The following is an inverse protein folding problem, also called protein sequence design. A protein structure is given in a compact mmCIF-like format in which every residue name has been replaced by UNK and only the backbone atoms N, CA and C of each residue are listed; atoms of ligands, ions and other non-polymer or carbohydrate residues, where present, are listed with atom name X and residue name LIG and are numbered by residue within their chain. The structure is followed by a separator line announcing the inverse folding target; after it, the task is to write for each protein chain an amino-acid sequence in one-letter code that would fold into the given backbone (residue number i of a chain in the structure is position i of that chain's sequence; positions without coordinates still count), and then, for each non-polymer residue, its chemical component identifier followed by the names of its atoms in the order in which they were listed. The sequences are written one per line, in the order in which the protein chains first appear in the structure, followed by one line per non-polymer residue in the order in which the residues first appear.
data_IF_163393117455
#
_entry.id   IF_163393117455
#
_cell.length_a   1.000
_cell.length_b   1.000
_cell.length_c   1.000
_cell.angle_alpha   90.00
_cell.angle_beta   90.00
_cell.angle_gamma   90.00
#
_symmetry.space_group_name_H-M   'P 1'
#
loop_
_entity.id
_entity.type
_entity.pdbx_description
1 polymer ?
#
# COMPACT_ATOMS: atom_id res chain seq x y z
N UNK A 1 12.38 4.81 -18.54
CA UNK A 1 12.31 3.35 -18.66
C UNK A 1 10.84 3.29 -20.03
N UNK A 2 10.05 3.82 -18.86
CA UNK A 2 8.66 3.79 -19.60
C UNK A 2 8.50 3.69 -20.95
N UNK A 3 9.04 5.61 -21.51
CA UNK A 3 8.56 6.20 -22.66
C UNK A 3 9.95 5.85 -23.44
N UNK A 4 10.85 5.62 -23.54
CA UNK A 4 11.82 5.35 -24.43
C UNK A 4 11.43 4.31 -24.82
N UNK A 5 11.42 4.32 -26.50
CA UNK A 5 11.75 3.40 -27.69
C UNK A 5 13.02 3.00 -27.99
N UNK A 6 14.05 3.79 -27.69
CA UNK A 6 15.65 3.70 -27.62
C UNK A 6 16.11 2.45 -27.30
N UNK A 7 16.67 1.30 -27.51
CA UNK A 7 17.48 -0.19 -27.05
C UNK A 7 18.10 0.42 -26.61
N UNK A 8 19.58 1.08 -26.97
CA UNK A 8 20.68 1.62 -26.59
C UNK A 8 20.59 2.88 -25.00
N UNK A 9 19.23 3.74 -25.01
CA UNK A 9 19.11 4.42 -24.14
C UNK A 9 18.60 3.27 -22.91
N UNK A 10 17.73 2.75 -22.86
CA UNK A 10 16.80 1.63 -22.39
C UNK A 10 18.30 0.88 -21.57
N UNK A 11 18.94 0.12 -22.46
CA UNK A 11 20.14 -0.68 -21.67
C UNK A 11 20.81 0.18 -20.28
N UNK A 12 21.41 1.17 -21.61
CA UNK A 12 22.24 2.08 -20.48
C UNK A 12 21.42 2.37 -19.09
N UNK A 13 20.44 2.93 -19.16
CA UNK A 13 19.61 3.37 -18.05
C UNK A 13 19.39 1.83 -16.80
N UNK A 14 18.97 0.88 -17.66
CA UNK A 14 18.77 -0.56 -16.70
C UNK A 14 20.50 -1.01 -16.38
N UNK A 15 21.21 -0.99 -17.08
CA UNK A 15 22.28 -1.46 -16.70
C UNK A 15 22.95 -0.14 -15.58
N UNK A 16 23.30 0.44 -15.97
CA UNK A 16 23.94 2.20 -15.04
C UNK A 16 23.05 1.79 -13.36
N UNK A 17 21.84 1.43 -13.31
CA UNK A 17 21.00 1.70 -12.60
C UNK A 17 21.97 0.33 -11.26
N UNK A 18 21.49 -0.84 -12.04
CA UNK A 18 22.35 -2.13 -11.62
C UNK A 18 23.46 -2.00 -10.90
N UNK A 19 24.45 -1.23 -11.93
CA UNK A 19 25.88 -1.20 -11.57
C UNK A 19 26.31 -0.34 -10.57
N UNK A 20 25.74 1.43 -10.69
CA UNK A 20 25.82 1.69 -9.56
C UNK A 20 24.89 1.64 -8.04
N UNK A 21 23.50 1.29 -8.17
CA UNK A 21 22.86 0.65 -6.92
C UNK A 21 23.14 -0.74 -6.45
N UNK A 22 23.18 -1.33 -7.20
CA UNK A 22 22.85 -2.79 -6.58
C UNK A 22 24.55 -3.44 -6.31
N UNK A 23 25.66 -2.83 -6.95
CA UNK A 23 27.06 -3.12 -6.47
C UNK A 23 27.20 -2.31 -4.81
N UNK A 24 26.67 -1.22 -4.95
CA UNK A 24 27.17 -0.95 -3.79
C UNK A 24 26.11 -1.34 -2.52
N UNK A 25 24.81 -2.28 -2.59
CA UNK A 25 24.21 -2.70 -2.00
C UNK A 25 24.36 -4.41 -1.77
N UNK A 26 25.35 -4.89 -3.02
CA UNK A 26 25.61 -6.26 -2.64
C UNK A 26 26.35 -6.55 -1.15
N UNK A 27 27.78 -5.92 -0.73
CA UNK A 27 28.14 -6.16 0.71
C UNK A 27 27.57 -5.95 1.84
N UNK A 28 26.53 -4.76 1.87
CA UNK A 28 25.42 -4.36 2.81
C UNK A 28 24.15 -5.92 2.79
N UNK A 29 24.32 -6.48 1.78
CA UNK A 29 23.14 -7.39 1.64
C UNK A 29 23.41 -8.74 2.24
N UNK A 30 25.30 -9.47 1.84
CA UNK A 30 25.52 -10.14 2.48
C UNK A 30 25.72 -10.25 4.11
N UNK A 31 26.14 -9.20 5.01
CA UNK A 31 25.80 -8.83 6.39
C UNK A 31 24.75 -9.08 6.23
N UNK A 32 23.54 -8.34 5.93
CA UNK A 32 22.01 -7.94 6.61
C UNK A 32 21.89 -9.82 5.99
N UNK A 33 21.83 -10.63 5.52
CA UNK A 33 21.20 -11.93 5.35
C UNK A 33 22.32 -12.71 6.56
N UNK A 34 23.22 -12.70 7.23
CA UNK A 34 23.43 -13.31 8.14
C UNK A 34 23.02 -12.75 9.12
N UNK A 35 23.02 -11.28 9.80
CA UNK A 35 22.29 -10.49 11.24
C UNK A 35 21.05 -11.00 11.07
N UNK A 36 20.13 -11.31 9.88
CA UNK A 36 18.64 -10.94 10.18
C UNK A 36 18.32 -12.86 10.51
N UNK A 37 19.43 -13.77 10.06
CA UNK A 37 19.00 -15.23 10.22
C UNK A 37 19.69 -15.49 11.95
N UNK A 38 20.91 -14.81 12.39
CA UNK A 38 20.69 -14.57 13.62
C UNK A 38 19.87 -14.29 14.76
N UNK A 39 19.17 -13.19 14.41
CA UNK A 39 17.47 -12.84 15.20
C UNK A 39 17.21 -13.82 14.83
N UNK A 40 16.49 -14.68 13.93
CA UNK A 40 15.71 -15.40 13.60
C UNK A 40 15.72 -16.77 14.40
N UNK A 41 16.96 -16.91 14.63
CA UNK A 41 17.02 -17.98 14.82
C UNK A 41 17.19 -18.01 16.73
N UNK A 42 17.72 -16.93 17.30
CA UNK A 42 17.65 -16.60 18.48
C UNK A 42 16.29 -16.71 18.68
N UNK A 43 15.22 -16.54 17.88
CA UNK A 43 13.75 -16.37 18.27
C UNK A 43 12.89 -17.59 18.20
N UNK A 44 13.66 -18.61 17.80
CA UNK A 44 13.22 -20.38 17.94
C UNK A 44 12.78 -20.07 16.09
N UNK A 45 13.37 -19.63 14.99
CA UNK A 45 12.77 -19.83 14.07
C UNK A 45 13.88 -20.66 13.01
N UNK A 46 13.68 -21.18 12.03
CA UNK A 46 14.51 -21.92 11.09
C UNK A 46 15.66 -20.84 10.88
N UNK A 47 14.85 -20.05 9.86
CA UNK A 47 15.42 -19.05 9.05
C UNK A 47 14.93 -17.90 8.57
N UNK A 48 15.09 -16.60 8.60
CA UNK A 48 14.19 -15.36 8.15
C UNK A 48 13.60 -16.05 7.49
N UNK A 49 13.23 -16.55 6.78
CA UNK A 49 12.20 -16.92 5.91
C UNK A 49 10.99 -17.42 6.60
N UNK A 50 11.31 -18.05 7.58
CA UNK A 50 10.51 -19.12 8.52
C UNK A 50 9.86 -18.04 8.96
N UNK A 51 10.51 -17.22 9.53
CA UNK A 51 9.72 -16.19 10.54
C UNK A 51 9.43 -14.91 10.08
N UNK A 52 9.45 -14.95 8.55
CA UNK A 52 8.61 -14.18 7.88
C UNK A 52 7.24 -14.98 7.91
N UNK A 53 7.36 -16.39 7.14
CA UNK A 53 6.01 -16.99 6.97
C UNK A 53 5.19 -17.01 8.31
N UNK A 54 6.09 -16.51 9.59
CA UNK A 54 5.00 -17.18 10.82
C UNK A 54 3.43 -16.20 10.78
N UNK A 55 3.39 -14.74 9.98
CA UNK A 55 2.40 -13.91 9.74
C UNK A 55 0.92 -14.75 9.23
N UNK A 56 0.92 -16.06 8.22
CA UNK A 56 0.79 -16.71 7.59
C UNK A 56 -0.17 -18.05 8.59
N UNK A 57 0.88 -18.52 9.51
CA UNK A 57 1.05 -19.83 10.30
C UNK A 57 -0.41 -19.27 11.43
N UNK A 58 -0.80 -17.70 11.56
CA UNK A 58 -2.09 -17.47 12.16
C UNK A 58 -3.68 -18.53 12.16
N UNK A 59 -3.95 -19.33 10.81
CA UNK A 59 -5.14 -19.96 10.57
C UNK A 59 -6.23 -20.22 11.87
N UNK A 60 -5.66 -20.57 13.36
CA UNK A 60 -6.19 -20.65 13.94
C UNK A 60 -7.10 -19.93 14.82
N UNK A 61 -6.15 -18.56 14.87
CA UNK A 61 -6.24 -17.22 15.37
C UNK A 61 -7.18 -16.32 14.59
N UNK A 62 -6.78 -16.42 13.55
CA UNK A 62 -7.48 -16.02 12.08
C UNK A 62 -8.89 -16.00 11.75
N UNK A 63 -9.40 -17.28 12.02
CA UNK A 63 -10.77 -17.71 11.93
C UNK A 63 -11.47 -17.04 13.50
N UNK A 64 -10.82 -17.31 14.45
CA UNK A 64 -11.64 -16.73 15.41
C UNK A 64 -12.04 -15.39 15.51
N UNK A 65 -10.52 -14.47 15.02
CA UNK A 65 -10.73 -12.88 14.60
C UNK A 65 -11.89 -12.79 13.97
N UNK A 66 -12.04 -13.32 12.71
CA UNK A 66 -12.50 -13.12 11.29
C UNK A 66 -14.38 -13.19 11.61
N UNK A 67 -14.44 -14.84 12.53
CA UNK A 67 -15.92 -14.84 13.41
C UNK A 67 -16.01 -13.73 14.26
N UNK A 68 -14.92 -13.30 15.00
CA UNK A 68 -15.50 -12.26 16.37
C UNK A 68 -15.58 -11.10 15.41
N UNK A 69 -14.65 -10.50 14.61
CA UNK A 69 -14.96 -8.98 13.79
C UNK A 69 -15.91 -8.86 13.12
N UNK A 70 -16.78 -10.56 12.09
CA UNK A 70 -17.71 -10.63 11.47
C UNK A 70 -19.34 -10.14 12.17
N UNK A 71 -18.97 -10.68 13.41
CA UNK A 71 -20.04 -11.20 14.63
C UNK A 71 -20.26 -9.60 15.54
N UNK A 72 -19.30 -9.00 15.45
CA UNK A 72 -19.31 -7.26 15.96
C UNK A 72 -20.04 -6.60 15.11
N UNK A 73 -19.10 -6.85 13.33
CA UNK A 73 -19.84 -5.67 12.45
C UNK A 73 -21.31 -6.09 12.20
N UNK A 74 -21.45 -7.11 12.70
CA UNK A 74 -23.61 -7.69 12.03
C UNK A 74 -24.11 -7.01 13.48
N UNK A 75 -23.47 -6.66 14.30
CA UNK A 75 -24.22 -6.41 15.52
C UNK A 75 -23.94 -4.57 16.17
N UNK A 76 -23.21 -4.09 15.35
CA UNK A 76 -23.39 -2.46 15.77
C UNK A 76 -23.48 -1.58 14.53
N UNK A 77 -24.09 -1.84 13.49
CA UNK A 77 -24.64 -0.87 12.23
C UNK A 77 -26.37 -1.57 11.42
N UNK A 78 -26.83 -1.83 12.08
CA UNK A 78 -27.96 -2.37 11.83
C UNK A 78 -28.65 -1.40 10.51
N UNK A 79 -28.37 0.20 10.74
CA UNK A 79 -29.23 1.07 9.66
C UNK A 79 -28.49 2.70 9.75
N UNK A 80 -26.82 2.60 10.26
CA UNK A 80 -26.56 3.79 10.31
C UNK A 80 -24.85 3.85 9.27
N UNK A 81 -25.22 3.37 8.34
CA UNK A 81 -23.49 2.94 7.45
C UNK A 81 -24.11 3.05 6.25
N UNK A 82 -23.78 3.60 5.32
CA UNK A 82 -23.54 3.58 3.97
C UNK A 82 -23.28 1.98 3.41
N UNK A 83 -23.84 1.23 2.75
CA UNK A 83 -24.01 -0.26 2.53
C UNK A 83 -22.37 -0.26 1.63
N UNK A 84 -22.27 0.17 0.95
CA UNK A 84 -21.12 0.52 0.10
C UNK A 84 -19.82 1.54 0.69
N UNK A 85 -20.11 2.48 1.35
CA UNK A 85 -19.23 3.85 1.37
C UNK A 85 -18.10 4.05 2.25
N UNK A 86 -17.01 4.41 1.65
CA UNK A 86 -15.91 4.83 2.28
C UNK A 86 -15.59 5.74 3.70
N UNK A 87 -14.87 5.38 4.93
CA UNK A 87 -14.81 6.74 5.66
C UNK A 87 -14.04 7.82 5.33
N UNK A 88 -14.59 9.46 5.08
CA UNK A 88 -13.79 10.34 3.98
C UNK A 88 -12.67 10.32 5.34
N UNK A 89 -11.40 10.52 4.19
CA UNK A 89 -9.82 10.36 4.89
C UNK A 89 -9.77 12.04 5.22
N UNK A 90 -10.76 12.85 4.95
CA UNK A 90 -10.70 14.17 5.07
C UNK A 90 -10.30 14.65 6.73
N UNK A 91 -9.78 14.13 7.62
CA UNK A 91 -10.14 14.76 8.51
C UNK A 91 -8.87 15.53 8.29
N UNK A 92 -9.10 16.80 9.06
CA UNK A 92 -7.90 18.07 8.46
C UNK A 92 -6.67 17.94 8.88
N UNK A 93 -6.65 16.77 9.20
CA UNK A 93 -4.91 16.34 9.20
C UNK A 93 -4.50 16.11 8.37
N UNK A 94 -4.56 14.68 7.40
CA UNK A 94 -4.68 14.01 6.59
C UNK A 94 -3.86 15.12 5.33
N UNK A 95 -4.79 16.02 4.94
CA UNK A 95 -4.27 16.68 4.03
C UNK A 95 -3.33 18.05 4.65
N UNK A 96 -3.24 18.49 4.89
CA UNK A 96 -2.47 19.60 5.83
C UNK A 96 -0.93 18.59 5.68
N UNK A 97 -0.89 17.28 5.97
CA UNK A 97 0.46 17.30 6.21
C UNK A 97 1.06 15.58 5.81
N UNK A 98 0.36 15.14 4.73
CA UNK A 98 0.21 14.64 3.61
C UNK A 98 1.66 14.82 2.50
N UNK A 99 2.61 14.32 2.01
CA UNK A 99 3.73 14.43 0.99
C UNK A 99 2.79 14.33 -0.27
N UNK A 100 1.58 14.94 -1.11
CA UNK A 100 1.49 14.40 -2.30
C UNK A 100 2.01 14.67 -3.60
N UNK A 101 3.15 15.56 -3.24
CA UNK A 101 4.19 16.05 -4.61
C UNK A 101 5.53 15.84 -4.36
N UNK A 102 6.27 15.86 -5.09
CA UNK A 102 8.28 15.68 -4.74
C UNK A 102 7.71 17.26 -4.31
N UNK A 103 8.71 17.57 -3.11
CA UNK A 103 9.01 19.30 -2.69
C UNK A 103 9.94 19.77 -3.85
N UNK A 104 9.93 20.65 -4.29
CA UNK A 104 10.30 21.98 -5.24
C UNK A 104 11.66 22.10 -4.46
N UNK A 105 11.75 22.28 -3.24
CA UNK A 105 13.24 23.17 -2.22
C UNK A 105 14.36 22.36 -2.39
N UNK A 106 14.62 21.18 -3.24
CA UNK A 106 15.74 20.56 -3.37
C UNK A 106 15.88 19.48 -2.05
N UNK A 107 14.95 19.40 -1.19
CA UNK A 107 15.28 18.14 -0.59
C UNK A 107 15.33 16.94 -1.19
N UNK A 108 16.04 16.09 -0.60
CA UNK A 108 16.07 14.42 -0.56
C UNK A 108 14.77 13.61 -0.16
N UNK A 109 14.07 13.06 -0.74
CA UNK A 109 12.87 12.28 -0.44
C UNK A 109 12.86 10.74 -0.70
N UNK A 110 12.01 10.09 -0.15
CA UNK A 110 11.93 8.84 -0.78
C UNK A 110 10.98 8.94 -1.52
N UNK A 111 10.58 8.26 -2.47
CA UNK A 111 9.45 8.49 -3.42
C UNK A 111 8.56 7.76 -3.56
N UNK A 112 9.47 6.48 -2.81
CA UNK A 112 8.05 5.17 -3.20
C UNK A 112 7.02 5.38 -2.39
N UNK A 113 5.48 5.16 -3.31
CA UNK A 113 4.34 5.86 -2.37
C UNK A 113 4.47 4.79 -0.80
N UNK A 114 3.35 5.44 -0.28
CA UNK A 114 3.54 4.49 1.18
C UNK A 114 2.08 5.11 1.90
N UNK A 115 1.15 4.59 2.29
CA UNK A 115 0.22 4.85 3.51
C UNK A 115 0.68 4.57 4.55
N UNK A 116 0.43 5.72 5.42
CA UNK A 116 1.17 5.95 7.46
C UNK A 116 -0.05 6.21 8.23
N UNK A 117 -0.18 4.66 9.29
CA UNK A 117 -1.02 5.39 10.55
C UNK A 117 -0.05 5.69 11.60
N UNK A 118 -0.19 6.81 11.72
CA UNK A 118 0.98 7.75 13.49
C UNK A 118 0.53 7.50 14.42
N UNK A 119 -0.56 6.81 14.26
CA UNK A 119 -1.42 6.40 15.75
C UNK A 119 -2.15 8.17 15.90
N UNK A 120 -2.94 7.93 16.91
CA UNK A 120 -3.93 8.67 17.44
C UNK A 120 -4.81 9.72 16.35
N UNK A 121 -5.10 9.05 15.18
CA UNK A 121 -5.80 9.55 13.99
C UNK A 121 -4.84 9.96 13.27
N UNK A 122 -3.68 10.34 13.27
CA UNK A 122 -2.97 10.95 12.19
C UNK A 122 -2.59 9.89 11.12
N UNK A 123 -3.21 10.44 9.67
CA UNK A 123 -2.89 9.64 8.95
C UNK A 123 -1.99 10.14 7.97
N UNK A 124 -1.59 9.45 7.15
CA UNK A 124 -0.53 10.42 5.81
C UNK A 124 -0.29 9.93 4.76
N UNK A 125 -0.34 10.06 3.45
CA UNK A 125 0.59 9.32 2.34
C UNK A 125 2.19 10.22 1.92
N UNK A 126 2.73 9.35 1.59
CA UNK A 126 4.25 10.10 1.19
C UNK A 126 4.05 9.75 -0.18
N UNK A 127 4.05 10.12 -1.39
CA UNK A 127 4.01 10.03 -2.46
C UNK A 127 4.63 10.85 -3.16
N UNK A 128 5.04 10.80 -4.15
CA UNK A 128 5.82 11.90 -5.56
C UNK A 128 4.94 11.43 -6.42
N UNK A 129 4.11 12.06 -6.58
CA UNK A 129 2.98 12.00 -7.52
C UNK A 129 2.93 12.71 -8.51
N UNK A 130 3.07 11.96 -9.65
CA UNK A 130 2.64 12.90 -11.16
C UNK A 130 1.54 12.36 -11.93
N UNK A 131 0.89 13.78 -13.21
CA UNK A 131 0.28 13.31 -13.51
C UNK A 131 -0.27 12.01 -14.43
N UNK A 132 0.05 10.73 -14.34
CA UNK A 132 -0.02 9.44 -14.99
C UNK A 132 -1.38 9.20 -15.20
N UNK A 133 -1.71 7.89 -15.55
CA UNK A 133 -2.73 7.12 -15.43
C UNK A 133 -2.19 6.03 -13.98
N UNK A 134 -1.05 5.87 -14.23
CA UNK A 134 -0.45 4.84 -13.45
C UNK A 134 -0.36 5.26 -11.59
N UNK A 135 -0.07 6.55 -11.68
CA UNK A 135 0.09 7.56 -10.50
C UNK A 135 -1.58 7.75 -9.95
N UNK A 136 -2.42 7.90 -10.27
CA UNK A 136 -4.14 7.90 -10.16
C UNK A 136 -4.48 6.60 -9.92
N UNK A 137 -4.26 5.35 -10.30
CA UNK A 137 -4.57 4.14 -10.03
C UNK A 137 -3.99 4.36 -8.60
N UNK A 138 -2.49 4.50 -8.68
CA UNK A 138 -1.91 4.12 -7.39
C UNK A 138 -2.34 4.99 -6.03
N UNK A 139 -2.35 6.43 -6.45
CA UNK A 139 -3.20 6.74 -5.79
C UNK A 139 -4.65 6.21 -4.66
N UNK A 140 -5.35 5.49 -5.85
CA UNK A 140 -6.64 5.11 -5.25
C UNK A 140 -6.27 3.69 -4.49
N UNK A 141 -5.00 3.43 -4.59
CA UNK A 141 -4.60 2.02 -3.71
C UNK A 141 -3.60 2.65 -2.54
N UNK A 142 -3.06 3.91 -2.16
CA UNK A 142 -2.43 4.14 -1.11
C UNK A 142 -4.12 4.39 -0.16
N UNK A 143 -4.90 4.85 -0.99
CA UNK A 143 -6.10 5.33 0.03
C UNK A 143 -6.72 4.36 0.35
N UNK A 144 -6.82 2.93 -0.38
CA UNK A 144 -7.01 2.27 -0.10
C UNK A 144 -6.86 1.82 1.60
N UNK A 145 -5.17 1.63 1.69
CA UNK A 145 -4.71 1.70 3.12
C UNK A 145 -4.83 2.48 3.99
N UNK A 146 -5.18 4.10 3.92
CA UNK A 146 -5.86 4.93 4.70
C UNK A 146 -7.26 4.47 4.99
N UNK A 147 -8.13 3.82 4.13
CA UNK A 147 -9.29 3.63 4.68
C UNK A 147 -9.08 1.86 5.84
N UNK A 148 -8.67 1.01 5.36
CA UNK A 148 -8.49 0.44 6.26
C UNK A 148 -8.01 0.73 7.37
N UNK A 149 -6.56 1.60 7.68
CA UNK A 149 -6.29 2.33 9.08
C UNK A 149 -7.60 3.10 9.77
N UNK A 150 -8.27 3.46 9.39
CA UNK A 150 -9.31 4.47 9.65
C UNK A 150 -10.49 3.74 10.30
N UNK A 151 -10.08 2.27 9.66
CA UNK A 151 -11.50 1.40 9.77
C UNK A 151 -11.34 0.78 11.22
N UNK A 152 -9.81 0.30 11.61
CA UNK A 152 -9.92 -0.49 12.64
C UNK A 152 -8.81 0.50 13.66
N UNK A 153 -8.38 1.83 13.78
CA UNK A 153 -8.41 2.58 14.43
C UNK A 153 -8.94 2.22 15.80
N UNK A 154 -9.86 1.80 16.09
CA UNK A 154 -10.58 1.73 17.13
C UNK A 154 -10.03 0.31 18.02
N UNK A 155 -9.58 -0.34 17.21
CA UNK A 155 -9.23 -1.68 17.73
C UNK A 155 -8.07 -1.17 19.05
N UNK A 156 -7.89 -2.21 20.23
CA UNK A 156 -6.39 -2.21 21.00
C UNK A 156 -5.35 -1.96 20.00
N UNK A 157 -4.70 -1.29 20.40
CA UNK A 157 -3.60 -0.75 19.23
C UNK A 157 -2.38 -2.47 18.79
N UNK A 158 -2.02 -3.08 19.53
CA UNK A 158 -1.69 -4.56 19.04
C UNK A 158 -2.78 -5.30 17.79
N UNK A 159 -3.52 -4.96 17.95
CA UNK A 159 -4.98 -5.34 16.95
C UNK A 159 -4.84 -4.50 15.24
N UNK A 160 -4.46 -3.15 15.35
CA UNK A 160 -4.65 -2.48 14.38
C UNK A 160 -3.33 -2.75 13.12
N UNK A 161 -3.70 -4.24 12.83
CA UNK A 161 -2.97 -4.22 11.21
C UNK A 161 -4.13 -5.44 10.14
N UNK A 162 -3.78 -5.12 9.54
CA UNK A 162 -4.32 -6.30 8.09
C UNK A 162 -4.35 -7.80 9.02
N UNK A 163 -5.55 -8.41 8.71
CA UNK A 163 -5.62 -9.77 9.22
C UNK A 163 -4.60 -10.43 8.80
N UNK A 164 -4.02 -10.46 7.96
CA UNK A 164 -2.49 -10.90 7.26
C UNK A 164 -1.82 -9.90 6.29
N UNK A 165 -0.37 -9.80 6.25
CA UNK A 165 0.32 -8.74 5.71
C UNK A 165 -0.53 -8.82 3.76
N UNK A 166 -0.78 -9.66 3.73
CA UNK A 166 -1.68 -10.14 2.35
C UNK A 166 -3.21 -9.39 1.96
N UNK A 167 -3.99 -9.00 2.88
CA UNK A 167 -5.46 -8.55 3.44
C UNK A 167 -4.95 -7.08 2.84
N UNK A 168 -3.72 -6.34 3.63
CA UNK A 168 -3.77 -4.98 3.46
C UNK A 168 -3.21 -4.53 2.14
N UNK A 169 -2.59 -5.35 1.43
CA UNK A 169 -2.61 -4.77 -0.22
C UNK A 169 -3.70 -5.33 -0.84
N UNK A 170 -4.37 -6.49 -0.42
CA UNK A 170 -5.74 -6.48 -1.27
C UNK A 170 -6.29 -5.85 -1.54
N UNK A 171 -6.94 -4.99 -0.49
CA UNK A 171 -7.76 -3.45 -0.53
C UNK A 171 -7.06 -2.22 -0.92
N UNK A 172 -6.10 -2.36 -1.42
CA UNK A 172 -5.44 -1.41 -2.07
C UNK A 172 -5.42 -1.34 -3.66
N UNK A 173 -5.43 -2.73 -3.87
CA UNK A 173 -5.74 -3.18 -5.29
C UNK A 173 -7.11 -3.58 -5.89
N UNK A 174 -8.39 -3.87 -4.66
CA UNK A 174 -9.31 -4.05 -5.40
C UNK A 174 -9.95 -2.15 -5.31
N UNK A 175 -9.80 -1.24 -5.26
CA UNK A 175 -10.02 -0.09 -5.26
C UNK A 175 -9.42 0.93 -6.54
N UNK A 176 -8.14 0.17 -6.58
CA UNK A 176 -7.12 0.46 -7.93
C UNK A 176 -8.01 -0.44 -9.06
N UNK A 177 -8.58 -1.28 -9.18
CA UNK A 177 -9.23 -2.04 -10.12
C UNK A 177 -10.74 -1.27 -10.78
N UNK A 178 -11.08 -0.84 -9.43
CA UNK A 178 -12.76 -0.22 -9.83
C UNK A 178 -12.00 1.23 -10.37
N UNK A 179 -11.33 1.38 -9.66
CA UNK A 179 -11.02 2.82 -10.61
C UNK A 179 -10.51 2.60 -11.97
N UNK A 180 -9.93 1.89 -12.01
CA UNK A 180 -9.38 1.41 -13.69
C UNK A 180 -10.33 1.29 -15.04
N UNK A 181 -12.10 1.04 -14.19
CA UNK A 181 -13.05 0.46 -15.02
C UNK A 181 -13.49 1.82 -15.54
N UNK A 182 -13.66 1.56 -17.46
CA UNK A 182 -14.45 2.49 -18.47
C UNK A 182 -15.57 3.09 -17.87
N UNK A 183 -16.12 2.97 -17.37
CA UNK A 183 -17.26 3.09 -16.27
C UNK A 183 -17.04 4.10 -15.49
N UNK A 184 -16.34 4.42 -14.71
CA UNK A 184 -15.52 5.16 -13.84
C UNK A 184 -15.06 6.28 -14.13
N UNK A 185 -13.94 6.03 -15.24
CA UNK A 185 -13.43 7.26 -15.93
C UNK A 185 -14.26 8.38 -17.10
N UNK A 186 -15.31 7.52 -17.37
CA UNK A 186 -16.59 8.32 -18.05
C UNK A 186 -17.27 9.21 -16.99
N UNK A 187 -17.63 8.74 -15.78
CA UNK A 187 -18.07 9.49 -14.29
C UNK A 187 -17.21 10.47 -14.22
N UNK A 188 -15.75 10.13 -14.18
CA UNK A 188 -15.18 11.35 -14.19
C UNK A 188 -14.48 12.36 -15.09
N UNK A 189 -15.60 12.19 -16.44
CA UNK A 189 -15.26 12.69 -17.34
C UNK A 189 -13.82 12.88 -17.89
N UNK A 190 -13.06 12.01 -17.66
CA UNK A 190 -11.22 11.21 -18.12
C UNK A 190 -11.58 9.98 -19.11
N UNK A 191 -12.89 9.88 -19.79
CA UNK A 191 -12.69 8.95 -21.19
C UNK A 191 -14.03 9.20 -21.62
N UNK A 192 -14.67 9.34 -22.71
CA UNK A 192 -15.51 9.56 -23.77
C UNK A 192 -16.78 9.38 -23.41
N UNK A 193 -17.76 9.58 -23.35
CA UNK A 193 -19.42 8.92 -23.19
C UNK A 193 -19.23 7.71 -23.96
N UNK A 194 -18.95 7.88 -25.31
CA UNK A 194 -19.27 6.81 -26.50
C UNK A 194 -18.12 6.11 -26.50
N UNK A 195 -16.96 5.95 -25.70
CA UNK A 195 -15.71 5.32 -25.98
C UNK A 195 -16.27 3.62 -25.69
N UNK A 196 -16.11 2.65 -26.23
CA UNK A 196 -16.33 1.35 -26.01
C UNK A 196 -15.11 0.43 -26.30
N UNK A 197 -14.54 -0.30 -25.06
CA UNK A 197 -13.91 -1.05 -25.35
C UNK A 197 -14.01 -2.09 -25.65
N UNK A 198 -12.54 -2.23 -26.97
CA UNK A 198 -12.18 -3.18 -28.59
C UNK A 198 -12.34 -4.68 -27.52
N UNK A 199 -13.25 -5.68 -28.07
CA UNK A 199 -13.08 -7.21 -27.07
C UNK A 199 -11.80 -7.95 -27.86
#
# INVERSE_FOLDING_TARGET
MENSRDYNRRLWAWEGWRAEVGKQLRPLYEEYVVLENEMARANNYEDYGDYWRGDYEIKPLYEQLHAYVRAKLMDTYPSYISPTGCLPAHLLGFWDNSMLTEPGDGRKVVCHPTAWDLGKGDFRIKMCTKVTMDDFLTAHHEMGHIQYDMAYATQPYLLRNGANEGFHEAVGEIMSLSAATPHYLKALGLLEPDFYEDN
#
